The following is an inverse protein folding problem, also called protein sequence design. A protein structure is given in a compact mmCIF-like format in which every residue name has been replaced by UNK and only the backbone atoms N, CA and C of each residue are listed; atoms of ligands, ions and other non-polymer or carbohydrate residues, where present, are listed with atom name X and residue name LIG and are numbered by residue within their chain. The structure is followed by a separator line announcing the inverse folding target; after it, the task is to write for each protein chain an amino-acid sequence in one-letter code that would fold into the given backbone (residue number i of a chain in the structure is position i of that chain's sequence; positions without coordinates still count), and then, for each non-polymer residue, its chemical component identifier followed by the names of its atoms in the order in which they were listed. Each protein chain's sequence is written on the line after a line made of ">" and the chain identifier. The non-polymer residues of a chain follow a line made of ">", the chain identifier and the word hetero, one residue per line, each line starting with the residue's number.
data_IF_669364750194
#
_entry.id   IF_669364750194
#
_cell.length_a   1.000
_cell.length_b   1.000
_cell.length_c   1.000
_cell.angle_alpha   90.00
_cell.angle_beta   90.00
_cell.angle_gamma   90.00
#
_symmetry.space_group_name_H-M   'P 1'
#
loop_
_entity.id
_entity.type
_entity.pdbx_description
1 polymer ?
#
# COMPACT_ATOMS: atom_id res chain seq x y z
N UNK A 1 -16.51 -9.38 -19.12
CA UNK A 1 -16.07 -8.71 -18.55
C UNK A 1 -16.42 -8.49 -16.76
N UNK A 2 -15.54 -8.67 -15.77
CA UNK A 2 -15.78 -8.97 -14.38
C UNK A 2 -14.80 -8.29 -13.88
N UNK A 3 -15.32 -7.56 -12.12
CA UNK A 3 -14.36 -7.33 -11.41
C UNK A 3 -14.68 -7.45 -9.80
N UNK A 4 -14.03 -7.65 -9.37
CA UNK A 4 -14.00 -7.84 -7.98
C UNK A 4 -13.27 -7.10 -6.91
N UNK A 5 -13.41 -6.13 -6.17
CA UNK A 5 -12.34 -5.80 -4.82
C UNK A 5 -13.12 -6.48 -3.45
N UNK A 6 -11.72 -6.03 -2.57
CA UNK A 6 -12.14 -5.93 -1.45
C UNK A 6 -13.32 -5.09 -0.80
N UNK A 7 -14.12 -4.88 0.32
CA UNK A 7 -14.96 -4.31 1.04
C UNK A 7 -15.04 -2.77 0.32
N UNK A 8 -13.75 -2.37 1.12
CA UNK A 8 -13.14 -1.05 1.08
C UNK A 8 -12.62 -0.33 -0.42
N UNK A 9 -12.48 -1.16 -1.54
CA UNK A 9 -12.51 -1.43 -3.17
C UNK A 9 -13.42 -0.44 -3.35
N UNK A 10 -14.86 -0.46 -2.55
CA UNK A 10 -15.96 0.61 -3.27
C UNK A 10 -16.15 1.34 -4.31
N UNK A 11 -14.77 2.31 -3.37
CA UNK A 11 -14.34 3.63 -3.83
C UNK A 11 -13.89 3.63 -5.18
N UNK A 12 -13.38 2.50 -5.52
CA UNK A 12 -12.46 2.63 -7.14
C UNK A 12 -13.40 1.90 -7.85
N UNK A 13 -14.28 0.75 -7.60
CA UNK A 13 -15.23 -0.23 -8.46
C UNK A 13 -15.83 0.04 -9.18
N UNK A 14 -16.73 1.16 -9.49
CA UNK A 14 -17.08 1.63 -10.73
C UNK A 14 -16.23 2.35 -12.01
N UNK A 15 -15.36 3.25 -11.60
CA UNK A 15 -14.40 3.78 -12.67
C UNK A 15 -13.83 2.31 -13.13
N UNK A 16 -13.05 1.55 -12.26
CA UNK A 16 -12.52 0.40 -12.89
C UNK A 16 -13.44 -0.52 -13.38
N UNK A 17 -14.52 -0.26 -13.28
CA UNK A 17 -15.58 -1.12 -13.81
C UNK A 17 -15.90 -0.11 -15.58
N UNK A 18 -15.87 1.00 -15.32
CA UNK A 18 -16.16 1.81 -16.57
C UNK A 18 -14.63 2.27 -17.22
N UNK A 19 -13.41 1.32 -16.77
CA UNK A 19 -12.55 1.30 -18.09
C UNK A 19 -12.98 0.15 -18.88
N UNK A 20 -12.99 -1.15 -18.78
CA UNK A 20 -13.48 -2.42 -19.00
C UNK A 20 -14.62 -2.32 -19.93
N UNK A 21 -15.64 -1.11 -19.36
CA UNK A 21 -16.62 -0.94 -20.17
C UNK A 21 -16.18 -0.32 -21.71
N UNK A 22 -15.34 0.63 -21.26
CA UNK A 22 -14.76 1.28 -23.02
C UNK A 22 -14.23 0.05 -23.49
N UNK A 23 -13.95 -0.69 -23.34
CA UNK A 23 -13.00 -2.19 -23.48
C UNK A 23 -11.47 -1.60 -23.14
N UNK A 24 -11.46 -0.76 -22.32
CA UNK A 24 -9.41 -0.94 -21.54
C UNK A 24 -9.49 -2.46 -20.83
N UNK A 25 -7.96 -2.26 -20.67
CA UNK A 25 -7.32 -3.53 -20.63
C UNK A 25 -8.13 -4.35 -18.92
N UNK A 26 -7.66 -5.23 -18.47
CA UNK A 26 -7.93 -5.80 -16.63
C UNK A 26 -6.84 -5.11 -15.96
N UNK A 27 -5.57 -4.60 -16.56
CA UNK A 27 -3.86 -3.86 -15.92
C UNK A 27 -4.72 -2.66 -15.73
N UNK A 28 -5.23 -2.03 -16.79
CA UNK A 28 -5.42 -0.38 -16.57
C UNK A 28 -6.77 -0.62 -15.33
N UNK A 29 -7.72 -1.50 -15.39
CA UNK A 29 -9.01 -1.51 -14.68
C UNK A 29 -8.37 -1.15 -13.16
N UNK A 30 -7.57 -2.24 -12.73
CA UNK A 30 -7.07 -3.10 -11.62
C UNK A 30 -6.32 -1.60 -10.68
N UNK A 31 -5.29 -1.28 -11.62
CA UNK A 31 -4.47 0.07 -11.65
C UNK A 31 -6.01 1.33 -10.90
N UNK A 32 -6.20 1.40 -12.38
CA UNK A 32 -7.36 2.70 -11.87
C UNK A 32 -8.22 2.78 -9.95
N UNK A 33 -8.61 1.31 -10.13
CA UNK A 33 -9.80 1.28 -8.62
C UNK A 33 -8.35 1.11 -7.52
N UNK A 34 -7.42 0.47 -7.47
CA UNK A 34 -6.12 0.69 -6.46
C UNK A 34 -5.94 2.35 -6.18
N UNK A 35 -5.76 2.86 -7.65
CA UNK A 35 -5.50 4.40 -7.25
C UNK A 35 -6.42 5.04 -6.48
N UNK A 36 -7.41 5.00 -6.28
CA UNK A 36 -8.71 5.44 -6.34
C UNK A 36 -8.56 5.57 -4.50
N UNK A 37 -8.58 4.19 -4.37
CA UNK A 37 -8.49 3.78 -2.67
C UNK A 37 -7.40 4.30 -2.39
N UNK A 38 -5.67 4.00 -2.68
CA UNK A 38 -4.94 4.82 -2.11
C UNK A 38 -4.87 6.44 -1.96
N UNK A 39 -5.82 7.21 -2.82
CA UNK A 39 -5.54 8.44 -2.42
C UNK A 39 -7.09 8.68 -1.94
N UNK A 40 -8.10 8.05 -1.24
CA UNK A 40 -8.90 7.84 -0.13
C UNK A 40 -8.25 8.17 1.66
N UNK A 41 -7.73 9.70 1.68
CA UNK A 41 -8.07 9.89 2.98
C UNK A 41 -8.64 9.01 3.99
N UNK A 42 -9.77 8.31 4.63
CA UNK A 42 -10.75 7.97 4.96
C UNK A 42 -10.15 6.67 5.27
N UNK A 43 -9.42 6.11 4.59
CA UNK A 43 -8.90 4.02 4.58
C UNK A 43 -7.55 5.07 4.97
N UNK A 44 -7.74 4.87 6.31
CA UNK A 44 -6.24 4.00 7.04
C UNK A 44 -5.35 3.07 6.88
N UNK A 45 -5.60 2.43 5.65
CA UNK A 45 -5.28 0.67 5.66
C UNK A 45 -4.63 0.90 3.77
N UNK A 46 -4.40 2.12 3.68
CA UNK A 46 -3.88 1.64 2.30
C UNK A 46 -3.71 3.56 1.64
N UNK A 47 -2.41 3.53 1.31
CA UNK A 47 -1.94 4.83 0.72
C UNK A 47 -2.32 6.09 1.30
N UNK A 48 -2.14 7.31 1.07
CA UNK A 48 -2.75 8.52 2.03
C UNK A 48 -3.29 8.25 3.03
N UNK A 49 -2.80 8.87 4.49
CA UNK A 49 -3.30 8.22 5.73
C UNK A 49 -3.50 7.22 6.28
N UNK A 50 -2.58 6.28 5.54
CA UNK A 50 -2.71 4.86 6.23
C UNK A 50 -1.65 5.30 7.21
N UNK A 51 -2.48 4.32 8.96
CA UNK A 51 -1.33 4.32 9.97
C UNK A 51 -0.03 4.11 9.86
N UNK A 52 0.87 4.61 10.34
CA UNK A 52 2.25 4.69 10.09
C UNK A 52 3.09 3.09 10.87
N UNK A 53 4.11 3.29 10.46
CA UNK A 53 4.97 2.15 11.47
C UNK A 53 5.26 2.71 12.75
N UNK A 54 5.60 2.00 13.62
CA UNK A 54 6.23 2.56 15.22
C UNK A 54 6.78 3.92 14.88
N UNK A 55 7.63 4.51 14.32
CA UNK A 55 8.35 5.44 14.16
C UNK A 55 7.48 6.30 13.54
N UNK A 56 6.75 6.12 13.33
CA UNK A 56 5.64 7.42 12.46
C UNK A 56 5.96 7.94 11.76
N UNK A 57 6.21 6.41 10.62
CA UNK A 57 6.63 6.90 9.10
C UNK A 57 5.55 5.93 8.64
N UNK A 58 4.96 6.64 7.00
CA UNK A 58 3.90 5.99 6.39
C UNK A 58 4.80 4.66 5.32
N UNK A 59 4.57 3.83 5.29
CA UNK A 59 5.55 2.36 4.43
C UNK A 59 4.65 2.02 3.92
N UNK A 60 4.24 1.90 2.66
CA UNK A 60 3.41 1.22 1.76
C UNK A 60 3.92 0.28 0.85
N UNK A 61 3.26 -0.66 0.62
CA UNK A 61 3.40 -2.45 0.21
C UNK A 61 2.26 -2.18 -0.79
N UNK A 62 2.75 -2.82 -2.26
CA UNK A 62 1.83 -3.03 -3.47
C UNK A 62 2.26 -3.87 -4.37
N UNK A 63 1.56 -4.63 -5.33
CA UNK A 63 2.12 -5.70 -6.19
C UNK A 63 1.12 -6.11 -7.15
N UNK A 64 1.27 -6.47 -8.37
CA UNK A 64 0.31 -6.28 -9.70
C UNK A 64 0.95 -7.55 -10.71
N UNK A 65 0.13 -7.94 -11.08
CA UNK A 65 0.09 -9.45 -11.60
C UNK A 65 -0.94 -9.18 -12.81
N UNK A 66 -0.29 -9.40 -13.58
CA UNK A 66 -0.55 -9.24 -15.46
C UNK A 66 -0.41 -10.75 -16.03
N UNK A 67 -1.85 -11.43 -16.19
CA UNK A 67 -2.38 -12.95 -16.21
C UNK A 67 -1.86 -13.34 -17.86
N UNK A 68 -1.80 -12.17 -18.36
CA UNK A 68 -1.26 -12.70 -19.87
C UNK A 68 -0.32 -12.57 -20.38
N UNK A 69 0.58 -11.65 -19.66
CA UNK A 69 1.67 -11.26 -20.03
C UNK A 69 2.74 -12.54 -18.63
N UNK A 70 2.05 -13.21 -17.90
CA UNK A 70 2.87 -13.52 -16.91
C UNK A 70 3.50 -12.65 -16.40
N UNK A 71 3.89 -11.63 -16.57
CA UNK A 71 4.61 -10.55 -15.69
C UNK A 71 4.25 -10.01 -14.09
N UNK A 72 4.75 -9.83 -13.05
CA UNK A 72 4.62 -8.53 -12.17
C UNK A 72 5.60 -7.74 -11.83
N UNK A 73 5.52 -6.69 -11.01
CA UNK A 73 6.08 -6.06 -10.65
C UNK A 73 5.55 -5.56 -8.72
N UNK A 74 6.51 -5.13 -7.63
CA UNK A 74 6.23 -5.18 -6.80
C UNK A 74 7.17 -4.34 -5.80
N UNK A 75 6.68 -3.25 -5.06
CA UNK A 75 7.17 -2.37 -3.86
C UNK A 75 6.86 -2.49 -2.75
N UNK A 76 7.83 -2.68 -1.56
CA UNK A 76 7.72 -2.85 -0.17
C UNK A 76 8.40 -1.52 0.50
N UNK A 77 7.92 -1.23 2.08
CA UNK A 77 8.19 -0.09 3.06
C UNK A 77 8.66 0.79 2.11
N UNK A 78 7.71 1.58 1.02
CA UNK A 78 7.97 2.76 0.11
C UNK A 78 7.65 3.99 0.60
N UNK A 79 8.04 5.00 0.87
CA UNK A 79 7.78 5.71 1.56
C UNK A 79 7.19 6.91 0.47
N UNK A 80 6.32 7.95 1.50
CA UNK A 80 6.51 8.96 0.11
C UNK A 80 6.01 9.58 -1.06
N UNK A 81 5.77 8.26 -1.70
CA UNK A 81 4.69 8.53 -3.00
C UNK A 81 3.41 7.40 -2.93
N UNK A 82 2.25 8.18 -3.38
CA UNK A 82 1.26 7.78 -2.44
C UNK A 82 0.41 6.47 -3.27
N UNK A 83 1.03 6.59 -4.70
CA UNK A 83 0.41 5.07 -5.49
C UNK A 83 1.61 4.35 -5.74
N UNK A 84 1.28 3.14 -4.84
CA UNK A 84 2.51 2.00 -4.69
C UNK A 84 1.65 1.23 -5.80
N UNK A 85 0.74 1.29 -6.34
CA UNK A 85 0.06 0.56 -7.41
C UNK A 85 1.09 0.47 -8.59
N UNK A 86 1.03 1.58 -8.63
CA UNK A 86 1.71 2.42 -10.04
C UNK A 86 2.72 2.48 -10.20
N UNK A 87 3.56 2.34 -8.91
CA UNK A 87 4.87 2.22 -9.02
C UNK A 87 5.64 0.79 -9.11
N UNK A 88 4.28 -0.36 -8.35
CA UNK A 88 4.50 -1.51 -8.90
C UNK A 88 4.23 -2.29 -10.15
N UNK A 89 3.49 -1.23 -10.77
CA UNK A 89 3.46 -1.53 -12.43
C UNK A 89 4.32 -1.41 -12.96
N UNK A 90 5.36 0.15 -13.01
CA UNK A 90 6.34 0.73 -13.30
C UNK A 90 7.87 -0.34 -13.17
N UNK A 91 7.43 -0.94 -11.94
CA UNK A 91 8.95 -1.95 -11.82
C UNK A 91 8.08 -3.26 -12.82
N UNK A 92 7.75 -3.46 -12.75
CA UNK A 92 7.29 -4.54 -14.17
C UNK A 92 7.12 -4.26 -15.70
N UNK A 93 7.20 -2.90 -15.83
CA UNK A 93 7.05 -2.77 -17.40
C UNK A 93 8.11 -2.04 -17.40
N UNK A 94 9.79 -1.52 -16.79
CA UNK A 94 11.09 -1.17 -16.88
C UNK A 94 11.59 -1.98 -16.23
N UNK A 95 11.81 -2.83 -15.72
CA UNK A 95 12.92 -3.43 -15.10
C UNK A 95 13.07 -4.75 -15.33
N UNK A 96 14.37 -5.53 -15.67
CA UNK A 96 14.07 -6.96 -15.26
C UNK A 96 13.97 -7.58 -14.09
N UNK A 97 13.43 -6.93 -12.82
CA UNK A 97 13.34 -7.96 -11.63
C UNK A 97 11.71 -7.34 -11.42
N UNK A 98 11.10 -7.88 -10.39
CA UNK A 98 10.13 -7.71 -10.12
C UNK A 98 9.76 -7.16 -8.40
N UNK A 99 10.76 -6.84 -7.73
CA UNK A 99 10.06 -6.28 -6.48
C UNK A 99 11.36 -5.28 -5.83
N UNK A 100 11.20 -4.22 -5.62
CA UNK A 100 11.94 -3.22 -5.18
C UNK A 100 11.41 -2.69 -3.74
N UNK A 101 12.47 -2.22 -2.96
CA UNK A 101 11.99 -2.23 -1.38
C UNK A 101 12.71 -0.69 -0.93
N UNK A 102 11.71 -0.30 0.10
CA UNK A 102 12.53 1.31 0.60
C UNK A 102 13.00 1.58 -0.26
N UNK A 103 14.05 2.94 0.07
CA UNK A 103 14.67 3.77 -0.33
C UNK A 103 15.34 3.55 -2.06
N UNK A 104 15.25 1.92 -2.11
CA UNK A 104 15.40 1.63 -3.82
C UNK A 104 13.98 1.54 -4.70
N UNK A 105 13.15 1.51 -3.75
CA UNK A 105 11.86 1.98 -4.68
C UNK A 105 11.73 2.85 -4.64
N UNK A 106 11.66 4.30 -3.57
CA UNK A 106 11.85 5.41 -3.78
C UNK A 106 12.49 6.35 -4.65
N UNK A 107 13.70 5.72 -4.96
CA UNK A 107 14.44 6.55 -5.97
C UNK A 107 14.15 6.43 -7.10
N UNK A 108 13.64 4.97 -7.86
CA UNK A 108 12.70 4.17 -8.94
C UNK A 108 11.21 5.03 -9.11
N UNK A 109 11.17 5.79 -7.87
CA UNK A 109 9.64 6.51 -8.50
C UNK A 109 10.18 7.30 -8.81
N UNK A 110 11.05 8.09 -8.05
CA UNK A 110 11.49 9.31 -9.03
C UNK A 110 12.26 9.58 -10.04
N UNK A 111 12.59 8.09 -10.52
CA UNK A 111 13.51 8.63 -12.03
C UNK A 111 12.00 8.51 -13.03
N UNK A 112 11.36 7.39 -12.29
CA UNK A 112 9.88 7.13 -13.19
C UNK A 112 9.04 8.37 -13.47
N UNK A 113 9.53 9.38 -12.48
CA UNK A 113 8.89 10.49 -12.58
C UNK A 113 7.21 10.86 -11.29
N UNK A 114 7.51 9.98 -10.81
CA UNK A 114 6.60 10.17 -9.73
C UNK A 114 6.81 11.07 -8.69
N UNK A 115 5.51 11.84 -8.73
CA UNK A 115 6.18 12.79 -7.57
C UNK A 115 5.80 12.34 -6.27
N UNK A 116 6.91 13.36 -5.77
CA UNK A 116 7.15 12.82 -3.67
C UNK A 116 5.63 13.23 -3.07
N UNK A 117 5.10 13.32 -2.29
CA UNK A 117 4.11 13.98 -1.19
C UNK A 117 4.39 13.41 -0.13
N UNK A 118 4.12 14.44 1.12
CA UNK A 118 3.63 13.60 2.66
C UNK A 118 2.37 12.76 2.58
N UNK A 119 2.17 11.85 2.95
CA UNK A 119 1.84 11.05 3.35
C UNK A 119 0.82 10.91 4.47
N UNK A 120 1.30 11.33 5.44
CA UNK A 120 1.08 11.77 7.11
C UNK A 120 0.01 12.32 7.02
N UNK A 121 -0.96 12.13 7.63
CA UNK A 121 -2.42 12.91 7.48
C UNK A 121 -1.98 13.64 9.31
N UNK A 122 -2.83 14.83 9.85
CA UNK A 122 -2.92 15.06 11.26
C UNK A 122 -3.52 14.21 11.80
N UNK A 123 -4.58 13.45 11.18
CA UNK A 123 -5.80 12.34 12.12
C UNK A 123 -4.61 11.38 12.14
N UNK A 124 -4.11 10.50 11.68
CA UNK A 124 -3.27 9.10 11.56
C UNK A 124 -2.09 9.59 12.18
N UNK A 125 -1.15 10.99 12.53
CA UNK A 125 -0.61 11.00 13.43
C UNK A 125 -0.92 11.22 14.82
N UNK A 126 -2.24 11.44 14.93
CA UNK A 126 -3.01 12.01 16.23
C UNK A 126 -3.02 10.66 17.03
N UNK A 127 -3.66 10.07 15.82
CA UNK A 127 -3.93 7.92 16.58
C UNK A 127 -3.13 7.64 16.84
N UNK A 128 -2.04 7.71 16.18
CA UNK A 128 -0.60 7.39 16.54
C UNK A 128 -0.19 7.48 17.61
N UNK A 129 0.05 8.23 17.84
CA UNK A 129 0.38 9.86 19.39
C UNK A 129 -0.38 8.65 20.28
N UNK A 130 -1.98 8.73 20.47
CA UNK A 130 -2.56 8.81 21.21
C UNK A 130 -2.44 6.86 22.05
N UNK A 131 -2.40 6.18 20.68
CA UNK A 131 -2.17 4.97 21.15
C UNK A 131 -0.70 4.50 21.90
N UNK A 132 0.43 5.21 21.42
CA UNK A 132 1.87 5.21 21.84
C UNK A 132 1.63 5.25 23.11
N UNK A 133 1.12 6.27 24.03
CA UNK A 133 0.68 7.19 25.04
C UNK A 133 -0.13 6.38 26.38
N UNK A 134 -0.59 4.94 25.80
CA UNK A 134 -1.27 4.53 26.72
C UNK A 134 0.11 3.02 27.34
N UNK A 135 0.98 3.28 26.45
CA UNK A 135 2.11 2.20 26.98
C UNK A 135 3.47 2.94 26.95
N UNK A 136 3.41 4.60 26.64
CA UNK A 136 4.73 5.28 26.99
C UNK A 136 4.34 6.64 27.09
N UNK A 137 5.31 7.25 27.46
CA UNK A 137 5.16 8.91 28.09
C UNK A 137 5.42 9.70 26.89
N UNK A 138 4.90 10.41 27.43
CA UNK A 138 5.50 11.74 26.46
C UNK A 138 6.70 11.81 25.86
N UNK A 139 7.68 11.58 26.42
CA UNK A 139 9.07 11.90 26.43
C UNK A 139 9.56 10.66 25.63
N UNK A 140 9.01 9.71 25.95
CA UNK A 140 9.10 8.32 25.02
C UNK A 140 8.75 8.29 23.41
N UNK A 141 7.18 8.93 23.68
CA UNK A 141 7.28 9.10 21.99
C UNK A 141 7.59 9.75 21.63
N UNK A 142 8.08 11.03 21.94
CA UNK A 142 8.94 12.39 21.12
C UNK A 142 10.23 11.68 20.71
N UNK A 143 10.72 10.93 21.20
CA UNK A 143 12.09 10.27 21.13
C UNK A 143 11.94 8.84 21.00
N UNK A 144 11.08 8.09 19.99
CA UNK A 144 10.62 6.73 19.53
C UNK A 144 12.11 6.27 18.86
N UNK A 145 12.54 7.14 18.23
CA UNK A 145 13.85 6.36 17.18
C UNK A 145 14.78 6.20 18.04
N UNK A 146 15.11 6.49 18.97
CA UNK A 146 15.82 6.20 20.51
C UNK A 146 16.15 5.64 21.13
N UNK A 147 14.68 4.42 21.44
CA UNK A 147 14.37 4.13 21.69
C UNK A 147 15.39 2.47 21.72
N UNK A 148 15.88 1.55 22.28
CA UNK A 148 17.19 0.79 22.32
C UNK A 148 16.85 -0.71 22.09
N UNK A 149 15.30 -1.12 22.70
CA UNK A 149 14.12 -2.06 22.18
C UNK A 149 12.82 -1.77 21.61
N UNK A 150 13.05 -1.51 20.03
CA UNK A 150 11.98 -0.78 19.56
C UNK A 150 10.99 -2.74 19.47
N UNK A 151 11.38 -3.42 18.96
CA UNK A 151 10.52 -4.70 18.85
C UNK A 151 9.47 -5.01 20.39
N UNK A 152 10.19 -4.91 21.37
CA UNK A 152 8.72 -4.53 22.62
C UNK A 152 7.93 -3.67 22.32
N UNK A 153 8.24 -2.74 21.47
CA UNK A 153 6.79 -1.56 21.67
C UNK A 153 5.84 -2.11 20.25
N UNK A 154 6.42 -2.77 19.79
CA UNK A 154 5.57 -3.10 18.65
C UNK A 154 4.31 -4.48 19.08
N UNK A 155 4.96 -5.22 19.98
CA UNK A 155 4.16 -6.25 20.48
C UNK A 155 3.02 -5.55 20.82
N UNK A 156 3.08 -4.52 21.74
CA UNK A 156 2.40 -3.77 22.97
C UNK A 156 1.25 -2.60 21.53
N UNK A 157 1.88 -2.13 20.79
CA UNK A 157 1.02 -1.31 19.91
C UNK A 157 0.72 -2.46 18.66
N UNK A 158 0.39 -3.11 18.31
CA UNK A 158 -0.35 -3.86 17.17
C UNK A 158 -0.94 -4.58 17.96
N UNK A 159 -2.22 -4.44 17.82
CA UNK A 159 -3.14 -5.11 18.05
C UNK A 159 -3.78 -6.01 16.87
N UNK A 160 -3.42 -7.93 16.81
CA UNK A 160 -3.94 -8.42 16.02
C UNK A 160 -5.00 -8.68 15.24
N UNK A 161 -6.20 -8.28 16.45
CA UNK A 161 -7.65 -8.18 16.13
C UNK A 161 -8.03 -7.45 15.78
N UNK A 162 -7.45 -6.10 15.48
CA UNK A 162 -7.58 -4.88 14.90
C UNK A 162 -6.68 -3.80 13.62
N UNK A 163 -5.61 -4.27 13.42
CA UNK A 163 -4.94 -4.28 12.57
C UNK A 163 -5.00 -5.09 11.24
N UNK A 164 -6.19 -4.71 10.34
CA UNK A 164 -6.43 -5.06 8.96
C UNK A 164 -6.79 -4.15 8.56
N UNK A 165 -6.95 -3.95 7.07
CA UNK A 165 -7.19 -3.79 5.90
C UNK A 165 -5.81 -3.26 4.78
N UNK A 166 -6.14 -3.94 3.84
CA UNK A 166 -5.91 -4.36 1.99
C UNK A 166 -6.67 -3.95 1.27
N UNK A 167 -6.35 -3.17 0.15
CA UNK A 167 -7.10 -3.22 -1.02
C UNK A 167 -6.48 -4.18 -2.12
N UNK A 168 -7.45 -5.08 -2.55
CA UNK A 168 -7.47 -5.95 -3.54
C UNK A 168 -8.17 -5.54 -4.76
N UNK A 169 -7.86 -5.87 -6.12
CA UNK A 169 -9.18 -5.79 -7.44
C UNK A 169 -8.34 -6.68 -8.09
N UNK A 170 -9.40 -7.94 -8.60
CA UNK A 170 -9.13 -8.87 -9.59
C UNK A 170 -9.81 -8.26 -10.68
N UNK A 171 -9.69 -8.50 -11.81
CA UNK A 171 -10.54 -7.70 -13.18
C UNK A 171 -10.05 -8.88 -14.31
N UNK A 172 -11.16 -9.26 -14.99
CA UNK A 172 -11.33 -10.18 -16.10
C UNK A 172 -11.76 -8.91 -17.31
N UNK A 173 -11.06 -8.54 -18.21
CA UNK A 173 -11.87 -7.87 -19.12
C UNK A 173 -12.58 -8.16 -20.32
N UNK A 174 -12.80 -7.99 -21.47
CA UNK A 174 -13.58 -8.00 -22.83
C UNK A 174 -12.61 -9.43 -23.36
N UNK A 175 -11.46 -9.46 -23.09
CA UNK A 175 -10.34 -10.32 -24.07
C UNK A 175 -10.34 -11.47 -23.32
N UNK A 176 -10.73 -11.77 -21.92
CA UNK A 176 -10.71 -12.73 -21.23
C UNK A 176 -9.22 -12.17 -20.28
N UNK A 177 -8.51 -11.82 -20.83
CA UNK A 177 -7.30 -11.44 -19.90
C UNK A 177 -7.50 -11.13 -18.67
N UNK A 178 -6.83 -11.89 -17.36
CA UNK A 178 -6.67 -11.30 -16.26
C UNK A 178 -5.68 -11.01 -15.58
N UNK A 179 -5.89 -10.15 -14.61
CA UNK A 179 -5.24 -8.67 -13.80
C UNK A 179 -5.62 -8.97 -12.28
N UNK A 180 -4.45 -9.37 -11.46
CA UNK A 180 -4.48 -9.00 -9.93
C UNK A 180 -3.63 -7.84 -9.54
N UNK A 181 -3.87 -7.03 -8.30
CA UNK A 181 -3.82 -6.03 -7.58
C UNK A 181 -3.54 -5.88 -6.29
N UNK A 182 -2.86 -5.34 -5.65
CA UNK A 182 -2.95 -5.30 -3.96
C UNK A 182 -2.04 -4.76 -3.46
N UNK A 183 -2.89 -3.48 -2.47
CA UNK A 183 -2.34 -2.38 -1.88
C UNK A 183 -2.44 -2.11 -0.80
N UNK A 184 -1.25 -1.50 0.38
CA UNK A 184 -1.45 -1.65 1.44
C UNK A 184 -0.64 -0.85 2.26
N UNK A 185 -1.00 -0.08 3.63
CA UNK A 185 0.55 0.75 4.34
C UNK A 185 0.55 -0.46 5.54
N UNK A 186 -0.02 -1.32 5.35
CA UNK A 186 0.57 -2.64 6.65
C UNK A 186 -0.37 -2.62 7.46
N UNK A 187 0.16 -3.19 8.41
CA UNK A 187 0.37 -3.27 9.87
C UNK A 187 0.19 -2.01 10.61
N UNK A 188 -0.61 -1.32 11.61
CA UNK A 188 -0.20 0.14 12.01
C UNK A 188 0.64 -0.48 13.44
N UNK A 189 1.77 0.36 13.62
CA UNK A 189 2.55 0.56 14.44
C UNK A 189 3.70 -0.77 13.94
N UNK A 190 3.09 -1.20 13.04
CA UNK A 190 4.44 -2.58 12.60
C UNK A 190 6.06 -2.16 12.88
N UNK A 191 6.74 -2.76 13.42
CA UNK A 191 8.08 -2.34 12.84
C UNK A 191 8.61 -1.90 11.57
N UNK A 192 9.35 -0.91 11.44
CA UNK A 192 10.14 -0.39 10.24
C UNK A 192 10.48 -1.20 9.66
N UNK A 193 10.28 -1.22 8.07
CA UNK A 193 10.55 -2.28 7.33
C UNK A 193 9.70 -3.45 7.06
N UNK A 194 8.61 -3.61 7.95
CA UNK A 194 8.37 -4.62 7.72
C UNK A 194 7.41 -4.88 6.60
N UNK A 195 7.11 -5.99 6.25
CA UNK A 195 6.57 -5.94 4.67
C UNK A 195 5.37 -7.07 5.43
N UNK A 196 3.86 -7.14 4.26
CA UNK A 196 3.06 -8.16 4.87
C UNK A 196 3.09 -8.67 3.72
N UNK A 197 2.07 -9.45 3.19
CA UNK A 197 1.65 -10.99 2.20
C UNK A 197 1.14 -9.90 0.74
N UNK A 198 0.97 -8.85 1.32
CA UNK A 198 0.32 -7.99 -0.08
C UNK A 198 1.23 -7.71 -1.26
N UNK A 199 2.77 -7.57 -0.61
CA UNK A 199 3.86 -6.92 -2.17
C UNK A 199 4.31 -8.14 -2.46
N UNK A 200 4.02 -9.74 -1.92
CA UNK A 200 4.35 -10.97 -2.26
C UNK A 200 3.47 -11.77 -3.03
N UNK A 201 4.03 -11.91 -4.29
CA UNK A 201 3.28 -12.54 -5.52
C UNK A 201 2.82 -14.08 -5.37
N UNK A 202 2.11 -14.36 -4.98
CA UNK A 202 1.55 -15.44 -4.62
C UNK A 202 1.01 -15.60 -2.94
N UNK A 203 0.84 -14.79 -1.92
CA UNK A 203 0.34 -14.68 -0.99
C UNK A 203 -0.61 -13.72 -0.62
N UNK A 204 -0.28 -12.49 -1.31
CA UNK A 204 -1.94 -11.28 -1.30
C UNK A 204 -2.71 -11.66 -2.36
#
# INVERSE_FOLDING_TARGET
>A
MIIVASSNGIVGIEQAMAVLKRGGSALDAVETGIRLVEANPEDHSVGLGGYPNLLGEVELDAAIIDGRALTSGAVGAMQGYPHAISVARRVMERLPHVFLVGRGAERFASEMGFERRELRTEEAMRVWKERLLLDMNEEQVAHVAKLADLSKWVELATDPQRTMGTVNFIAQDGQGDICAGVSTSGWAWKYPGRLGDSPVVGAG
#
